data_IF_917109649397
#
_entry.id   IF_917109649397
#
_cell.length_a   1.000
_cell.length_b   1.000
_cell.length_c   1.000
_cell.angle_alpha   90.00
_cell.angle_beta   90.00
_cell.angle_gamma   90.00
#
_symmetry.space_group_name_H-M   'P 1'
#
loop_
_entity.id
_entity.type
_entity.pdbx_description
1 polymer ?
#
# COMPACT_ATOMS: atom_id res chain seq x y z
N UNK A 1 51.74 41.51 -17.68
CA UNK A 1 50.59 41.35 -16.59
C UNK A 1 50.02 40.27 -15.92
N UNK A 2 50.74 39.77 -14.36
CA UNK A 2 50.72 38.52 -14.08
C UNK A 2 49.45 38.39 -13.40
N UNK A 3 48.56 37.52 -13.65
CA UNK A 3 46.99 37.43 -13.08
C UNK A 3 47.71 37.10 -11.90
N UNK A 4 46.71 37.61 -10.59
CA UNK A 4 47.36 37.29 -8.72
C UNK A 4 47.19 35.62 -9.04
N UNK A 5 48.48 35.07 -8.77
CA UNK A 5 48.24 33.42 -8.83
C UNK A 5 46.68 33.02 -7.43
N UNK A 6 47.16 34.04 -6.26
CA UNK A 6 46.02 34.38 -5.48
C UNK A 6 44.05 33.71 -5.99
N UNK A 7 43.94 34.59 -6.67
CA UNK A 7 42.55 34.99 -7.56
C UNK A 7 42.70 33.39 -8.48
N UNK A 8 43.36 32.75 -8.75
CA UNK A 8 43.33 31.40 -9.27
C UNK A 8 43.04 30.47 -8.39
N UNK A 9 43.84 30.38 -7.27
CA UNK A 9 43.78 29.60 -5.90
C UNK A 9 42.13 29.57 -5.66
N UNK A 10 42.06 31.05 -5.09
CA UNK A 10 40.62 31.01 -4.74
C UNK A 10 39.23 30.43 -5.46
N UNK A 11 39.32 30.89 -6.92
CA UNK A 11 38.59 30.15 -8.00
C UNK A 11 38.47 28.97 -7.83
N UNK A 12 39.38 28.10 -7.86
CA UNK A 12 39.65 26.49 -7.77
C UNK A 12 39.03 25.81 -6.13
N UNK A 13 39.59 26.76 -5.37
CA UNK A 13 38.71 26.19 -3.78
C UNK A 13 36.92 26.81 -3.55
N UNK A 14 36.68 27.62 -4.49
CA UNK A 14 35.23 27.83 -4.42
C UNK A 14 34.71 26.70 -5.50
N UNK A 15 35.35 26.49 -6.57
CA UNK A 15 34.84 25.50 -7.65
C UNK A 15 34.58 24.16 -6.79
N UNK A 16 35.68 23.76 -6.53
CA UNK A 16 35.50 22.42 -5.29
C UNK A 16 34.96 22.21 -4.34
N UNK A 17 34.47 23.85 -3.46
CA UNK A 17 33.45 24.02 -2.15
C UNK A 17 31.98 23.61 -2.86
N UNK A 18 31.56 24.18 -3.91
CA UNK A 18 30.55 24.24 -4.89
C UNK A 18 30.52 22.72 -4.95
N UNK A 19 31.24 22.18 -5.81
CA UNK A 19 31.03 20.77 -6.55
C UNK A 19 30.95 20.20 -5.52
N UNK A 20 31.53 19.87 -4.52
CA UNK A 20 31.04 19.60 -3.15
C UNK A 20 29.93 19.50 -2.11
N UNK A 21 29.33 20.42 -2.39
CA UNK A 21 28.02 21.03 -1.73
C UNK A 21 26.84 20.29 -2.66
N UNK A 22 27.10 20.47 -4.15
CA UNK A 22 25.83 20.51 -5.30
C UNK A 22 26.28 18.59 -4.75
N UNK A 23 27.28 17.59 -4.80
CA UNK A 23 27.40 16.36 -4.79
C UNK A 23 26.60 15.84 -2.84
N UNK A 24 26.32 16.88 -2.13
CA UNK A 24 26.16 16.15 -0.95
C UNK A 24 24.63 16.51 -1.07
N UNK A 25 24.10 17.52 -2.16
CA UNK A 25 22.62 17.93 -1.74
C UNK A 25 22.18 16.81 -2.26
N UNK A 26 22.87 16.45 -3.86
CA UNK A 26 22.32 15.76 -4.92
C UNK A 26 21.70 14.11 -4.40
N UNK A 27 23.62 14.19 -3.82
CA UNK A 27 23.66 12.31 -4.00
C UNK A 27 23.57 11.76 -2.32
N UNK A 28 24.14 12.37 -1.19
CA UNK A 28 24.28 11.99 -0.37
C UNK A 28 23.04 12.58 1.14
N UNK A 29 22.41 13.57 0.84
CA UNK A 29 21.33 14.01 1.39
C UNK A 29 20.25 13.39 1.29
N UNK A 30 19.68 12.82 -0.16
CA UNK A 30 18.60 12.22 -0.68
C UNK A 30 18.71 10.41 -0.15
N UNK A 31 19.85 9.54 -0.23
CA UNK A 31 19.84 8.25 -0.29
C UNK A 31 19.54 7.94 1.47
N UNK A 32 19.40 9.53 2.81
CA UNK A 32 18.98 8.45 3.45
C UNK A 32 17.31 8.81 3.64
N UNK A 33 16.92 7.32 3.45
CA UNK A 33 14.90 7.17 3.75
C UNK A 33 14.83 8.28 5.25
N UNK A 34 14.09 9.45 5.00
CA UNK A 34 14.03 10.42 5.72
C UNK A 34 13.11 10.24 6.96
N UNK A 35 12.34 9.15 6.72
CA UNK A 35 11.56 8.17 7.45
C UNK A 35 11.69 6.63 7.00
N UNK A 36 11.08 5.83 8.26
CA UNK A 36 11.27 4.50 8.13
C UNK A 36 9.61 3.82 8.28
N UNK A 37 9.36 3.84 7.24
CA UNK A 37 7.99 3.51 6.52
C UNK A 37 7.63 1.88 6.40
N UNK A 38 7.13 0.99 6.89
CA UNK A 38 7.34 -0.16 6.74
C UNK A 38 6.06 -0.83 6.23
N UNK A 39 4.61 0.43 6.07
CA UNK A 39 3.60 -0.61 5.98
C UNK A 39 2.65 0.32 4.94
N UNK A 40 2.32 -0.22 4.09
CA UNK A 40 0.98 0.39 3.41
C UNK A 40 -0.54 -0.56 3.21
N UNK A 41 -1.10 0.56 3.31
CA UNK A 41 -3.00 -0.23 3.49
C UNK A 41 -3.31 0.66 2.43
N UNK A 42 -4.47 -0.09 2.09
CA UNK A 42 -5.58 0.49 0.48
C UNK A 42 -6.43 -0.72 0.23
N UNK A 43 -7.41 0.24 -0.73
CA UNK A 43 -8.27 -0.79 -1.54
C UNK A 43 -7.39 -1.56 -2.56
N UNK A 44 -7.45 -2.64 -2.93
CA UNK A 44 -6.80 -3.15 -4.10
C UNK A 44 -7.87 -2.51 -5.41
N UNK A 45 -6.34 -2.23 -6.43
CA UNK A 45 -6.95 -1.89 -7.48
C UNK A 45 -6.45 -2.65 -8.74
N UNK A 46 -5.60 -2.97 -8.73
CA UNK A 46 -5.28 -4.38 -9.95
C UNK A 46 -4.40 -5.48 -9.39
N UNK A 47 -4.29 -6.14 -9.79
CA UNK A 47 -2.98 -7.21 -9.89
C UNK A 47 -2.93 -7.86 -11.00
N UNK A 48 -1.40 -7.64 -11.11
CA UNK A 48 -1.01 -8.21 -12.54
C UNK A 48 0.01 -8.96 -12.27
N UNK A 49 0.07 -10.46 -12.30
CA UNK A 49 1.01 -11.11 -11.96
C UNK A 49 1.20 -11.32 -10.82
N UNK A 50 3.01 -11.24 -10.60
CA UNK A 50 3.34 -10.21 -9.14
C UNK A 50 3.07 -9.29 -8.68
N UNK A 51 2.37 -8.76 -9.45
CA UNK A 51 2.62 -7.23 -8.92
C UNK A 51 0.82 -6.60 -8.01
N UNK A 52 1.18 -5.92 -7.42
CA UNK A 52 -0.04 -5.41 -6.67
C UNK A 52 -0.72 -4.15 -6.76
N UNK A 53 -1.31 -3.07 -6.87
CA UNK A 53 -1.57 -2.23 -6.54
C UNK A 53 -2.56 -1.73 -5.93
N UNK A 54 -2.24 -0.87 -4.84
CA UNK A 54 -3.52 -0.51 -3.69
C UNK A 54 -3.27 1.08 -4.08
N UNK A 55 -4.70 1.43 -3.49
CA UNK A 55 -4.91 2.88 -3.47
C UNK A 55 -5.03 3.25 -1.75
N UNK A 56 -4.34 4.10 -1.13
CA UNK A 56 -4.31 4.18 0.60
C UNK A 56 -3.31 4.67 0.56
N UNK A 57 -2.90 4.64 2.29
CA UNK A 57 -1.96 5.70 2.72
C UNK A 57 -0.76 4.76 3.17
N UNK A 58 0.13 5.44 3.80
CA UNK A 58 1.35 4.31 4.88
C UNK A 58 0.90 4.54 5.91
N UNK A 59 1.07 3.00 6.85
CA UNK A 59 0.74 2.98 8.08
C UNK A 59 2.05 2.61 8.85
N UNK A 60 2.29 3.14 10.26
CA UNK A 60 0.87 4.58 10.76
C UNK A 60 1.39 5.84 9.78
N UNK A 61 0.44 6.48 8.99
CA UNK A 61 0.72 8.06 8.74
C UNK A 61 1.23 8.85 9.95
N UNK A 62 2.58 8.78 10.03
CA UNK A 62 3.00 10.42 10.87
C UNK A 62 2.23 11.44 10.83
N UNK A 63 1.75 11.52 12.04
CA UNK A 63 0.96 12.89 12.19
C UNK A 63 1.79 14.40 12.17
N UNK A 64 0.72 15.34 11.03
CA UNK A 64 2.11 16.31 10.30
C UNK A 64 2.41 16.21 8.93
N UNK A 65 2.75 14.91 8.42
CA UNK A 65 3.29 14.48 6.91
C UNK A 65 2.49 14.83 6.48
N UNK A 66 1.84 16.15 5.20
CA UNK A 66 1.15 15.82 4.48
C UNK A 66 1.67 14.68 3.19
N UNK A 67 2.51 14.55 2.95
CA UNK A 67 3.21 13.58 2.01
C UNK A 67 2.76 11.79 2.62
N UNK A 68 2.51 11.95 3.45
CA UNK A 68 2.63 10.33 3.86
C UNK A 68 1.16 10.01 4.75
N UNK A 69 0.25 10.75 4.75
CA UNK A 69 -0.76 11.03 4.94
C UNK A 69 -2.03 11.48 3.55
N UNK A 70 -1.51 11.64 2.64
CA UNK A 70 -1.91 11.83 1.46
C UNK A 70 -2.53 10.25 1.12
N UNK A 71 -3.58 9.68 0.29
CA UNK A 71 -4.25 8.38 -0.61
C UNK A 71 -2.93 8.62 -1.78
N UNK A 72 -2.59 7.73 -2.52
CA UNK A 72 -1.96 7.43 -3.33
C UNK A 72 -1.85 6.22 -3.65
N UNK A 73 -1.90 5.91 -5.01
CA UNK A 73 -1.51 4.62 -5.64
C UNK A 73 -0.02 4.10 -5.57
N UNK A 74 0.20 3.22 -4.66
CA UNK A 74 1.71 2.09 -4.50
C UNK A 74 1.22 0.80 -5.09
N UNK A 75 2.45 0.43 -5.36
CA UNK A 75 2.78 -0.77 -6.20
C UNK A 75 3.41 -1.69 -5.44
N UNK A 76 3.74 -3.00 -5.22
CA UNK A 76 4.36 -4.09 -4.82
C UNK A 76 4.28 -5.09 -5.49
N UNK A 77 5.29 -5.92 -4.98
CA UNK A 77 5.26 -7.52 -5.22
C UNK A 77 5.16 -8.26 -4.58
N UNK A 78 4.70 -9.26 -5.04
CA UNK A 78 4.11 -10.90 -3.77
C UNK A 78 5.38 -11.46 -5.19
N UNK A 79 6.06 -12.40 -4.08
CA UNK A 79 7.14 -13.86 -4.19
C UNK A 79 6.50 -14.72 -3.71
N UNK A 80 7.28 -16.41 -3.76
CA UNK A 80 6.47 -16.91 -2.86
C UNK A 80 7.73 -16.96 -1.35
N UNK A 81 8.39 -16.04 -0.91
CA UNK A 81 8.43 -15.92 0.78
C UNK A 81 7.58 -14.93 0.59
N UNK A 82 6.37 -14.27 -0.20
CA UNK A 82 5.92 -13.61 0.60
C UNK A 82 4.82 -14.15 1.67
N UNK A 83 4.07 -13.98 3.17
CA UNK A 83 3.22 -14.56 3.42
C UNK A 83 1.96 -14.11 3.31
N UNK A 84 0.79 -14.66 2.76
CA UNK A 84 -0.25 -14.40 2.42
C UNK A 84 -1.59 -14.77 3.70
N UNK A 85 -2.02 -13.84 4.49
CA UNK A 85 -2.97 -13.83 5.34
C UNK A 85 -4.38 -13.14 4.79
N UNK A 86 -5.53 -14.17 4.52
CA UNK A 86 -7.13 -13.82 4.79
C UNK A 86 -7.82 -13.69 5.90
N UNK A 87 -8.60 -12.64 5.91
CA UNK A 87 -9.31 -12.52 7.14
C UNK A 87 -10.73 -12.65 6.23
N UNK A 88 -11.17 -13.76 7.02
CA UNK A 88 -13.03 -14.10 6.45
C UNK A 88 -13.36 -13.42 7.58
N UNK A 89 -14.56 -12.73 7.48
CA UNK A 89 -15.63 -11.98 8.14
C UNK A 89 -16.45 -12.46 8.16
N UNK A 90 -17.41 -12.85 8.79
CA UNK A 90 -19.06 -13.60 8.74
C UNK A 90 -19.83 -12.80 8.42
N UNK A 91 -20.31 -12.29 7.62
CA UNK A 91 -20.80 -11.40 6.91
C UNK A 91 -22.74 -11.63 7.29
N UNK A 92 -23.67 -10.87 8.14
CA UNK A 92 -24.51 -11.47 7.47
C UNK A 92 -25.21 -11.61 6.03
N UNK A 93 -26.72 -12.58 5.69
CA UNK A 93 -26.76 -12.96 4.92
C UNK A 93 -27.75 -11.62 4.33
N UNK A 94 -28.00 -11.68 2.96
CA UNK A 94 -28.93 -10.90 2.12
C UNK A 94 -30.23 -11.40 2.47
N UNK A 95 -30.86 -12.32 3.18
CA UNK A 95 -31.85 -12.75 4.22
C UNK A 95 -32.11 -12.08 4.97
N UNK A 96 -31.16 -11.77 6.23
CA UNK A 96 -31.27 -11.44 7.27
C UNK A 96 -31.43 -9.64 7.31
N UNK A 97 -30.66 -9.30 6.25
CA UNK A 97 -30.32 -7.86 6.08
C UNK A 97 -31.90 -7.49 5.21
N UNK A 98 -32.52 -8.26 4.47
CA UNK A 98 -34.07 -8.05 3.92
C UNK A 98 -34.88 -8.23 5.02
N UNK A 99 -34.60 -8.61 6.02
CA UNK A 99 -35.77 -9.25 7.08
C UNK A 99 -35.45 -8.02 8.43
N UNK A 100 -34.26 -6.98 8.08
CA UNK A 100 -34.28 -6.14 9.02
C UNK A 100 -35.48 -4.87 9.07
N UNK A 101 -35.80 -4.35 10.11
CA UNK A 101 -36.83 -3.31 10.42
C UNK A 101 -36.38 -2.14 9.95
N UNK A 102 -36.75 -1.60 8.91
CA UNK A 102 -36.42 -0.60 7.85
C UNK A 102 -35.54 -1.12 6.45
N UNK A 103 -35.81 -2.45 6.25
CA UNK A 103 -34.66 -2.72 5.21
C UNK A 103 -33.37 -2.21 5.61
N UNK A 104 -32.61 -2.31 6.92
CA UNK A 104 -31.63 -1.84 7.09
C UNK A 104 -31.05 -2.30 8.29
N UNK A 105 -29.65 -3.20 7.73
CA UNK A 105 -29.10 -3.28 8.99
C UNK A 105 -28.21 -3.00 9.63
N UNK A 106 -28.07 -2.34 10.65
CA UNK A 106 -26.70 -1.80 11.45
C UNK A 106 -26.33 -2.75 12.25
N UNK A 107 -24.64 -2.56 11.96
CA UNK A 107 -23.26 -3.40 12.53
C UNK A 107 -22.33 -2.17 12.14
N UNK A 108 -20.88 -2.87 13.10
CA UNK A 108 -19.75 -2.14 12.95
C UNK A 108 -19.13 -3.49 11.96
N UNK A 109 -18.26 -3.22 10.90
CA UNK A 109 -17.38 -4.76 10.56
C UNK A 109 -16.62 -4.93 11.79
N UNK A 110 -16.80 -4.06 12.55
CA UNK A 110 -15.09 -4.22 13.43
C UNK A 110 -15.55 -5.33 14.84
N UNK A 111 -17.08 -5.46 14.82
CA UNK A 111 -17.95 -6.04 15.55
C UNK A 111 -18.22 -7.46 14.89
N UNK A 112 -18.15 -7.67 13.77
CA UNK A 112 -18.45 -8.91 13.34
C UNK A 112 -17.09 -10.41 13.49
N UNK A 113 -17.59 -11.48 13.73
CA UNK A 113 -16.64 -12.40 14.10
C UNK A 113 -16.13 -12.43 12.99
N UNK A 114 -14.46 -12.55 13.01
CA UNK A 114 -14.15 -12.64 11.90
C UNK A 114 -12.47 -13.93 12.24
N UNK A 115 -11.89 -14.80 11.08
CA UNK A 115 -11.51 -15.91 11.39
C UNK A 115 -9.87 -15.25 10.49
N UNK A 116 -9.04 -15.32 11.06
CA UNK A 116 -7.69 -15.36 10.17
C UNK A 116 -7.22 -16.72 9.72
N UNK A 117 -7.12 -16.87 8.22
CA UNK A 117 -6.49 -18.16 7.45
C UNK A 117 -5.92 -17.66 6.79
N UNK A 118 -5.22 -18.61 6.70
CA UNK A 118 -3.86 -18.69 5.06
C UNK A 118 -4.25 -18.32 4.05
N UNK A 119 -4.00 -17.55 3.47
CA UNK A 119 -4.28 -17.03 2.27
C UNK A 119 -3.04 -17.32 0.94
N UNK A 120 -3.60 -17.00 0.06
CA UNK A 120 -2.85 -17.23 -1.40
C UNK A 120 -3.35 -16.53 -2.54
N UNK A 121 -2.07 -16.20 -3.59
CA UNK A 121 -2.85 -14.87 -4.51
C UNK A 121 -3.41 -15.03 -5.49
N UNK A 122 -3.79 -16.59 -5.77
CA UNK A 122 -4.98 -16.33 -6.80
C UNK A 122 -6.50 -16.67 -5.79
N UNK A 123 -6.31 -16.57 -4.43
CA UNK A 123 -7.53 -16.26 -3.33
C UNK A 123 -7.53 -14.56 -3.48
N UNK A 124 -6.30 -13.72 -3.51
CA UNK A 124 -6.97 -12.69 -3.96
C UNK A 124 -7.08 -12.06 -4.50
N UNK A 125 -6.80 -12.82 -5.84
CA UNK A 125 -7.28 -12.32 -7.73
C UNK A 125 -8.97 -12.73 -7.28
N UNK A 126 -9.25 -13.77 -7.10
CA UNK A 126 -10.36 -14.50 -7.05
C UNK A 126 -11.30 -13.58 -5.95
N UNK A 127 -10.78 -13.11 -5.11
CA UNK A 127 -11.69 -12.46 -4.35
C UNK A 127 -11.34 -10.37 -5.16
N UNK A 128 -10.78 -10.13 -6.09
CA UNK A 128 -10.83 -8.79 -6.29
C UNK A 128 -11.76 -8.87 -7.68
N UNK A 129 -11.41 -10.17 -8.22
CA UNK A 129 -12.29 -10.14 -9.29
C UNK A 129 -14.08 -9.98 -9.16
N UNK A 130 -14.27 -11.06 -8.10
CA UNK A 130 -15.78 -10.65 -7.83
C UNK A 130 -16.14 -9.81 -6.99
N UNK A 131 -15.07 -8.85 -6.11
CA UNK A 131 -15.03 -7.73 -5.23
C UNK A 131 -14.59 -6.79 -5.23
N UNK A 132 -14.20 -6.02 -6.45
CA UNK A 132 -13.42 -5.36 -6.70
C UNK A 132 -13.25 -3.79 -5.87
N UNK A 133 -14.42 -3.19 -5.75
CA UNK A 133 -14.63 -2.00 -4.90
C UNK A 133 -14.51 -2.37 -3.53
N UNK A 134 -14.14 -3.62 -2.76
CA UNK A 134 -15.08 -3.76 -1.24
C UNK A 134 -13.44 -4.47 -0.88
N UNK A 135 -12.54 -4.96 -1.68
CA UNK A 135 -11.13 -5.88 -1.31
C UNK A 135 -10.07 -4.82 -0.51
N UNK A 136 -9.80 -4.75 0.74
CA UNK A 136 -9.01 -4.38 1.49
C UNK A 136 -7.98 -4.74 1.67
N UNK A 137 -6.22 -4.67 1.53
CA UNK A 137 -5.36 -5.27 1.61
C UNK A 137 -4.10 -4.09 2.58
N UNK A 138 -3.22 -4.88 3.61
CA UNK A 138 -2.17 -4.48 3.87
C UNK A 138 -1.12 -4.77 3.57
N UNK A 139 0.11 -4.00 3.15
CA UNK A 139 1.73 -4.69 2.97
C UNK A 139 2.65 -4.64 3.35
N UNK A 140 3.18 -5.41 4.40
CA UNK A 140 4.12 -5.08 5.55
C UNK A 140 5.68 -5.28 4.80
N UNK A 141 6.80 -4.72 4.69
CA UNK A 141 8.11 -4.56 4.27
C UNK A 141 8.95 -4.61 5.10
N UNK A 142 10.02 -5.56 4.74
CA UNK A 142 11.65 -5.57 5.70
C UNK A 142 12.02 -4.61 5.95
N UNK A 143 12.11 -3.21 4.99
CA UNK A 143 12.93 -2.41 4.53
C UNK A 143 11.83 -1.06 4.65
N UNK A 144 12.41 0.31 4.77
CA UNK A 144 11.35 1.14 4.22
C UNK A 144 10.87 1.15 2.72
N UNK A 145 9.93 1.53 2.57
CA UNK A 145 9.02 1.72 1.58
C UNK A 145 9.05 3.36 0.65
N UNK A 146 9.34 4.10 1.61
CA UNK A 146 9.29 5.21 1.48
C UNK A 146 10.16 6.25 0.23
N UNK A 147 9.21 5.97 -1.05
CA UNK A 147 10.14 6.31 -2.55
C UNK A 147 10.55 5.33 -2.94
N UNK A 148 10.17 4.04 -2.44
CA UNK A 148 10.71 2.95 -3.20
C UNK A 148 10.07 2.49 -4.58
N UNK A 149 10.71 2.00 -5.20
CA UNK A 149 9.74 1.47 -6.55
C UNK A 149 9.39 -0.14 -6.53
N UNK A 150 8.29 -0.86 -6.17
CA UNK A 150 8.01 -2.17 -6.69
C UNK A 150 8.48 -2.74 -5.43
N UNK A 151 8.67 -2.58 -4.00
CA UNK A 151 9.36 -3.51 -2.93
C UNK A 151 8.89 -4.41 -3.15
N UNK A 152 9.12 -5.81 -2.51
CA UNK A 152 8.82 -7.56 -1.83
C UNK A 152 8.32 -7.05 -1.14
N UNK A 153 7.12 -7.64 -0.84
CA UNK A 153 6.14 -7.71 0.44
C UNK A 153 7.01 -8.97 1.43
N UNK A 154 7.00 -8.61 3.16
CA UNK A 154 7.07 -9.41 3.47
C UNK A 154 5.72 -10.41 4.09
N UNK A 155 4.95 -9.76 4.03
CA UNK A 155 3.53 -9.89 4.22
C UNK A 155 2.15 -9.34 4.03
N UNK A 156 1.39 -9.73 3.38
CA UNK A 156 0.05 -9.27 2.25
C UNK A 156 -1.21 -10.13 3.46
N UNK A 157 -2.20 -8.75 4.49
CA UNK A 157 -3.07 -9.33 5.00
C UNK A 157 -3.89 -8.24 4.19
N UNK A 158 -5.43 -9.76 3.81
CA UNK A 158 -6.52 -8.58 2.80
C UNK A 158 -7.88 -9.57 3.72
N UNK A 159 -8.86 -8.85 3.28
CA UNK A 159 -10.35 -8.46 3.92
C UNK A 159 -11.10 -7.94 2.75
N UNK A 160 -12.38 -7.84 3.04
CA UNK A 160 -13.43 -7.30 2.60
C UNK A 160 -13.64 -6.48 3.37
N UNK A 161 -14.33 -5.52 3.23
CA UNK A 161 -14.87 -4.39 3.79
C UNK A 161 -16.38 -3.66 4.32
N UNK A 162 -17.11 -4.59 2.84
CA UNK A 162 -17.96 -4.32 3.17
C UNK A 162 -18.86 -5.90 2.55
N UNK A 163 -20.59 -6.03 2.91
CA UNK A 163 -20.73 -7.13 2.46
C UNK A 163 -20.60 -7.15 1.00
N UNK A 164 -20.28 -8.45 0.77
CA UNK A 164 -19.82 -8.99 -0.76
C UNK A 164 -21.87 -8.91 -1.39
N UNK A 165 -21.24 -8.35 -2.83
CA UNK A 165 -22.33 -8.39 -3.75
C UNK A 165 -23.49 -9.78 -3.55
N UNK A 166 -25.06 -9.97 -3.76
CA UNK A 166 -25.44 -11.30 -3.86
C UNK A 166 -24.86 -11.79 -5.05
N UNK A 167 -24.46 -13.30 -4.53
CA UNK A 167 -24.34 -14.20 -6.17
C UNK A 167 -25.34 -13.90 -7.00
N UNK A 168 -25.31 -13.25 -7.73
CA UNK A 168 -26.47 -13.78 -8.99
C UNK A 168 -26.66 -15.52 -9.51
N UNK A 169 -27.32 -16.10 -8.85
CA UNK A 169 -27.63 -17.28 -9.50
C UNK A 169 -28.39 -16.99 -10.71
N UNK A 170 -27.89 -17.58 -11.05
CA UNK A 170 -28.45 -17.19 -12.68
C UNK A 170 -29.30 -18.37 -12.89
N UNK A 171 -30.44 -18.13 -12.20
CA UNK A 171 -31.58 -19.09 -12.57
C UNK A 171 -32.24 -18.83 -13.83
N UNK A 172 -31.82 -20.59 -14.17
CA UNK A 172 -33.08 -20.73 -15.38
C UNK A 172 -32.23 -21.84 -16.21
N UNK A 173 -32.49 -23.36 -15.64
CA UNK A 173 -32.22 -24.11 -16.23
C UNK A 173 -33.89 -24.79 -15.85
N UNK A 174 -34.93 -24.84 -17.30
CA UNK A 174 -36.68 -24.83 -17.02
C UNK A 174 -36.28 -26.07 -17.63
#
# INVERSE_FOLDING_TARGET
MYKSPLKIILVVVLFFAVSWAVYYFFYILPGKSQFDIRKFGGNVVSIEDDLVTLNGVFIPAPAGSLDLSAKRNFTFRVDEETRLSKIEIKWPTWEEVAAAPEGRLKFSVEDLPSEQKEGDIEDLKNWFLSNPNILYAEANFEKSIYKSENPVAVEVVYKLRAIPAPSTQTGQEQ
#
